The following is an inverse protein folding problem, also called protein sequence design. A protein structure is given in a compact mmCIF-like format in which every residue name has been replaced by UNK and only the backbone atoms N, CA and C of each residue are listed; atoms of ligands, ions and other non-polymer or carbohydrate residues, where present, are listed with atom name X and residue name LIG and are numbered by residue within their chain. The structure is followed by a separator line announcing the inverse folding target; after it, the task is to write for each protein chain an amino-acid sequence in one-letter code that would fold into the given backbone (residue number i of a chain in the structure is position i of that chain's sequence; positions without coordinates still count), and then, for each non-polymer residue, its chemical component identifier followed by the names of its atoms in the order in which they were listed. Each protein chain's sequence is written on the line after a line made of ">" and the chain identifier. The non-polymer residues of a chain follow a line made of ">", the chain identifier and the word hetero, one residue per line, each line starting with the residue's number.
data_IF_699500033125
#
_entry.id   IF_699500033125
#
_cell.length_a   1.000
_cell.length_b   1.000
_cell.length_c   1.000
_cell.angle_alpha   90.00
_cell.angle_beta   90.00
_cell.angle_gamma   90.00
#
_symmetry.space_group_name_H-M   'P 1'
#
loop_
_entity.id
_entity.type
_entity.pdbx_description
1 polymer ?
#
# COMPACT_ATOMS: atom_id res chain seq x y z
N UNK A 1 -3.08 26.40 2.48
CA UNK A 1 -2.72 26.01 3.59
C UNK A 1 -3.14 25.02 4.44
N UNK A 2 -3.07 23.63 4.13
CA UNK A 2 -3.59 22.54 4.76
C UNK A 2 -2.97 21.84 5.18
N UNK A 3 -3.45 21.49 6.98
CA UNK A 3 -2.86 21.03 7.73
C UNK A 3 -2.92 19.76 8.56
N UNK A 4 -1.31 19.06 8.30
CA UNK A 4 -1.73 17.87 8.48
C UNK A 4 -0.82 17.95 9.14
N UNK A 5 -0.95 17.83 10.69
CA UNK A 5 -0.63 17.23 12.05
C UNK A 5 -0.79 15.61 12.22
N UNK A 6 -0.63 15.02 11.48
CA UNK A 6 -1.08 13.52 11.76
C UNK A 6 -0.26 12.68 10.95
N UNK A 7 1.54 12.88 11.04
CA UNK A 7 2.22 11.33 10.23
C UNK A 7 3.34 11.66 10.92
N UNK A 8 3.01 11.41 12.51
CA UNK A 8 4.64 10.70 13.48
C UNK A 8 4.09 10.03 14.63
N UNK A 9 3.31 8.85 13.67
CA UNK A 9 2.85 7.56 15.39
C UNK A 9 2.87 6.19 14.70
N UNK A 10 3.75 6.10 15.77
CA UNK A 10 4.07 4.24 15.70
C UNK A 10 2.39 3.90 15.68
N UNK A 11 2.21 2.96 15.37
CA UNK A 11 1.19 2.44 14.81
C UNK A 11 0.60 1.11 15.93
N UNK A 12 0.33 2.03 17.21
CA UNK A 12 -0.40 1.06 18.43
C UNK A 12 -0.98 0.35 18.82
N UNK A 13 -2.02 0.37 17.61
CA UNK A 13 -3.11 -0.40 17.66
C UNK A 13 -3.51 -1.20 16.17
N UNK A 14 -4.18 -2.37 16.26
CA UNK A 14 -4.26 -2.86 15.13
C UNK A 14 -5.53 -2.10 14.29
N UNK A 15 -6.04 -1.15 14.84
CA UNK A 15 -6.96 0.55 14.52
C UNK A 15 -6.14 1.00 13.62
N UNK A 16 -5.16 1.25 13.91
CA UNK A 16 -4.31 1.89 13.35
C UNK A 16 -3.57 1.75 12.31
N UNK A 17 -3.08 0.49 11.91
CA UNK A 17 -2.51 -0.18 11.54
C UNK A 17 -3.59 -0.23 10.07
N UNK A 18 -4.50 -0.72 9.98
CA UNK A 18 -5.88 -0.92 9.14
C UNK A 18 -6.44 0.40 8.60
N UNK A 19 -6.03 1.84 9.46
CA UNK A 19 -6.06 2.91 9.17
C UNK A 19 -5.52 3.25 7.93
N UNK A 20 -3.65 2.88 8.42
CA UNK A 20 -3.01 3.33 7.96
C UNK A 20 -2.87 2.62 6.27
N UNK A 21 -3.05 1.16 6.47
CA UNK A 21 -3.09 0.74 5.48
C UNK A 21 -3.95 0.92 4.37
N UNK A 22 -5.30 1.24 4.52
CA UNK A 22 -6.37 1.87 3.78
C UNK A 22 -5.94 3.20 2.91
N UNK A 23 -5.82 4.58 3.77
CA UNK A 23 -5.19 5.57 3.35
C UNK A 23 -3.55 5.27 1.81
N UNK A 24 -2.87 4.00 2.65
CA UNK A 24 -1.76 3.86 1.78
C UNK A 24 -1.86 3.42 0.10
N UNK A 25 -3.28 2.18 0.13
CA UNK A 25 -3.71 1.95 -1.09
C UNK A 25 -5.04 3.06 -1.50
N UNK A 26 -5.34 3.82 -1.00
CA UNK A 26 -6.11 5.24 -1.52
C UNK A 26 -5.00 5.86 -2.04
N UNK A 27 -4.13 6.30 -1.40
CA UNK A 27 -2.70 6.80 -2.40
C UNK A 27 -2.21 6.24 -3.13
N UNK A 28 -2.02 4.91 -3.40
CA UNK A 28 -1.68 4.21 -4.18
C UNK A 28 -2.30 3.93 -5.72
N UNK A 29 -3.55 3.96 -5.22
CA UNK A 29 -4.29 4.28 -6.48
C UNK A 29 -5.06 5.60 -7.38
N UNK A 30 -4.48 6.75 -6.55
CA UNK A 30 -4.48 8.00 -7.07
C UNK A 30 -3.25 7.88 -7.67
N UNK A 31 -2.39 7.30 -7.61
CA UNK A 31 -0.96 7.29 -8.06
C UNK A 31 -0.81 6.50 -9.32
N UNK A 32 -1.79 5.70 -9.05
CA UNK A 32 -2.06 4.75 -10.92
C UNK A 32 -2.87 5.40 -11.57
N UNK A 33 -3.63 5.79 -11.20
CA UNK A 33 -4.59 6.57 -11.87
C UNK A 33 -4.35 8.00 -12.50
N UNK A 34 -3.45 8.30 -11.87
CA UNK A 34 -2.87 10.20 -12.37
C UNK A 34 -1.71 9.44 -13.69
N UNK A 35 -0.46 8.20 -12.91
CA UNK A 35 0.10 7.52 -13.84
C UNK A 35 -0.19 6.74 -15.01
N UNK A 36 -1.33 6.67 -15.44
CA UNK A 36 -1.56 5.74 -16.83
C UNK A 36 -2.29 6.54 -17.77
N UNK A 37 -2.69 7.99 -17.34
CA UNK A 37 -2.76 8.84 -17.79
C UNK A 37 -1.49 10.03 -18.50
N UNK A 38 -0.24 9.75 -17.77
CA UNK A 38 0.46 10.39 -18.16
C UNK A 38 1.61 9.34 -19.25
N UNK A 39 1.99 8.18 -18.79
CA UNK A 39 2.64 7.02 -19.88
C UNK A 39 1.94 6.95 -21.61
N UNK A 40 2.93 7.22 -22.38
CA UNK A 40 2.41 6.95 -23.67
C UNK A 40 2.76 5.30 -24.17
N UNK A 41 3.45 4.40 -23.42
CA UNK A 41 3.86 2.90 -23.64
C UNK A 41 2.06 2.33 -23.77
N UNK A 42 1.96 1.61 -24.92
CA UNK A 42 1.01 0.92 -25.19
C UNK A 42 0.34 0.03 -23.97
N UNK A 43 1.17 -0.54 -23.27
CA UNK A 43 0.81 -1.79 -22.27
C UNK A 43 0.74 -1.08 -21.03
N UNK A 44 1.44 -0.10 -20.58
CA UNK A 44 1.60 0.18 -19.07
C UNK A 44 0.11 1.05 -18.53
N UNK A 45 -0.71 1.66 -19.50
CA UNK A 45 -1.69 1.97 -18.76
C UNK A 45 -2.58 1.25 -18.42
N UNK A 46 -2.67 -0.28 -19.32
CA UNK A 46 -3.42 -1.43 -18.57
C UNK A 46 -3.09 -2.13 -17.65
N UNK A 47 -1.40 -2.03 -17.52
CA UNK A 47 -1.17 -2.94 -16.27
C UNK A 47 -1.28 -1.77 -14.50
N UNK A 48 -1.32 -0.53 -15.07
CA UNK A 48 -1.42 0.48 -14.04
C UNK A 48 -3.12 0.33 -13.49
N UNK A 49 -4.05 0.46 -14.69
CA UNK A 49 -5.32 -0.18 -14.43
C UNK A 49 -5.65 -1.34 -13.75
N UNK A 50 -5.13 -2.17 -13.90
CA UNK A 50 -4.98 -3.62 -13.26
C UNK A 50 -4.42 -3.39 -12.04
N UNK A 51 -3.36 -2.57 -11.69
CA UNK A 51 -3.19 -2.35 -10.31
C UNK A 51 -4.10 -1.33 -9.48
N UNK A 52 -4.68 -0.60 -9.89
CA UNK A 52 -6.09 0.49 -9.61
C UNK A 52 -7.03 -0.61 -9.16
N UNK A 53 -7.77 -1.04 -9.92
CA UNK A 53 -8.60 -2.19 -9.94
C UNK A 53 -8.30 -3.47 -8.46
N UNK A 54 -6.85 -3.95 -8.31
CA UNK A 54 -6.89 -4.43 -7.38
C UNK A 54 -6.55 -3.40 -5.75
N UNK A 55 -6.31 -2.19 -6.16
CA UNK A 55 -5.81 -1.67 -4.56
C UNK A 55 -7.69 -1.33 -4.76
N UNK A 56 -8.40 -1.40 -5.28
CA UNK A 56 -9.95 -1.38 -4.75
C UNK A 56 -10.66 -2.47 -4.36
N UNK A 57 -10.76 -3.48 -4.82
CA UNK A 57 -10.46 -4.73 -4.21
C UNK A 57 -9.88 -5.04 -2.65
N UNK A 58 -8.59 -4.51 -2.47
CA UNK A 58 -8.18 -5.03 -1.33
C UNK A 58 -8.49 -3.78 -0.09
N UNK A 59 -8.77 -2.26 -0.46
CA UNK A 59 -9.78 -1.96 0.40
C UNK A 59 -11.00 -2.99 0.28
N UNK A 60 -11.63 -2.82 0.15
CA UNK A 60 -12.71 -4.21 0.61
C UNK A 60 -12.10 -5.02 1.69
N UNK A 61 -11.17 -5.97 1.26
CA UNK A 61 -11.05 -7.13 2.03
C UNK A 61 -10.19 -5.98 3.75
N UNK A 62 -9.74 -5.18 3.56
CA UNK A 62 -9.02 -4.62 4.72
C UNK A 62 -10.36 -3.68 5.75
N UNK A 63 -11.89 -3.58 4.91
CA UNK A 63 -12.60 -2.52 5.25
C UNK A 63 -13.17 -3.75 6.58
N UNK A 64 -13.17 -5.35 5.63
CA UNK A 64 -13.98 -6.55 5.86
C UNK A 64 -12.86 -7.37 7.02
N UNK A 65 -11.84 -7.19 7.49
CA UNK A 65 -10.92 -7.58 8.44
C UNK A 65 -10.96 -6.70 9.40
N UNK A 66 -11.15 -5.52 8.95
CA UNK A 66 -11.84 -4.10 10.30
C UNK A 66 -12.72 -4.69 10.80
N UNK A 67 -13.93 -5.22 10.13
CA UNK A 67 -15.18 -5.60 10.87
C UNK A 67 -15.29 -6.80 11.88
N UNK A 68 -14.73 -7.55 11.11
CA UNK A 68 -14.53 -8.93 11.37
C UNK A 68 -13.77 -9.26 12.95
N UNK A 69 -12.51 -8.10 13.16
CA UNK A 69 -11.78 -8.33 14.17
C UNK A 69 -12.21 -6.57 15.06
N UNK A 70 -13.36 -5.89 14.49
CA UNK A 70 -13.43 -4.95 15.43
C UNK A 70 -13.25 -5.28 17.27
N UNK A 71 -13.61 -6.14 17.40
CA UNK A 71 -13.64 -7.00 19.32
C UNK A 71 -12.26 -6.77 19.55
N UNK A 72 -11.14 -7.45 18.50
CA UNK A 72 -9.99 -7.49 18.80
C UNK A 72 -8.57 -6.23 19.26
N UNK A 73 -9.54 -5.18 18.65
CA UNK A 73 -9.13 -4.47 18.34
C UNK A 73 -8.75 -3.70 19.79
N UNK A 74 -8.94 -4.24 20.95
CA UNK A 74 -8.46 -3.78 22.56
C UNK A 74 -7.60 -4.59 22.97
N UNK A 75 -6.96 -5.51 22.10
CA UNK A 75 -5.17 -5.82 22.69
C UNK A 75 -4.12 -5.04 23.06
N UNK A 76 -3.26 -5.82 23.76
CA UNK A 76 -1.93 -4.84 24.04
C UNK A 76 -1.57 -4.13 22.83
N UNK A 77 -0.45 -2.95 23.39
CA UNK A 77 -0.02 -2.15 21.82
C UNK A 77 0.74 -2.44 21.45
N UNK A 78 0.99 -2.67 20.05
CA UNK A 78 1.34 -2.89 19.33
C UNK A 78 2.83 -1.96 18.92
N UNK A 79 3.88 -2.41 19.05
CA UNK A 79 4.98 -1.60 18.93
C UNK A 79 6.12 -1.69 17.73
N UNK A 80 7.02 -1.01 17.66
CA UNK A 80 8.20 -0.91 16.40
C UNK A 80 7.16 -1.06 15.31
N UNK A 81 6.09 -0.44 14.56
CA UNK A 81 5.62 -0.07 13.39
C UNK A 81 5.04 1.36 13.51
N UNK A 82 6.32 2.07 12.06
CA UNK A 82 6.43 3.41 12.38
C UNK A 82 5.62 3.48 11.14
N UNK A 83 4.83 4.36 11.00
CA UNK A 83 4.16 4.39 9.11
C UNK A 83 5.40 5.69 8.80
N UNK A 84 6.07 6.31 8.76
CA UNK A 84 6.81 7.30 8.58
C UNK A 84 7.85 6.22 7.61
N UNK A 85 8.13 5.07 8.31
CA UNK A 85 9.19 4.42 7.72
C UNK A 85 8.35 2.96 5.83
N UNK A 86 7.22 4.07 6.21
CA UNK A 86 6.11 3.48 5.09
C UNK A 86 5.91 4.41 3.48
N UNK A 87 6.23 5.81 3.98
CA UNK A 87 5.77 7.17 3.05
C UNK A 87 6.79 6.83 2.01
N UNK A 88 6.36 7.35 0.63
CA UNK A 88 7.14 7.35 -0.68
C UNK A 88 6.67 8.41 -0.94
N UNK A 89 7.82 9.88 -1.47
CA UNK A 89 7.30 10.73 -2.55
C UNK A 89 6.21 10.20 -3.90
N UNK A 90 5.57 10.30 -3.82
CA UNK A 90 4.69 9.74 -4.98
C UNK A 90 4.10 10.72 -5.98
N UNK A 91 5.22 12.51 -5.69
CA UNK A 91 4.83 13.15 -6.56
C UNK A 91 5.06 12.77 -8.19
N UNK A 92 4.94 12.99 -9.06
CA UNK A 92 4.63 13.00 -10.55
C UNK A 92 5.05 14.30 -11.00
N UNK A 93 6.38 14.85 -11.08
CA UNK A 93 6.56 16.49 -12.20
C UNK A 93 5.97 16.33 -13.46
N UNK A 94 5.76 17.54 -14.12
CA UNK A 94 5.28 17.82 -14.98
C UNK A 94 6.59 17.44 -15.74
N UNK A 95 6.42 16.71 -16.74
CA UNK A 95 7.29 16.40 -17.35
C UNK A 95 8.02 15.09 -17.38
N UNK A 96 8.11 14.25 -16.29
CA UNK A 96 8.55 12.84 -15.95
C UNK A 96 8.50 12.42 -16.99
N UNK A 97 9.44 11.44 -16.99
CA UNK A 97 9.55 10.19 -18.28
C UNK A 97 8.53 8.73 -17.55
N UNK A 98 8.62 8.01 -18.51
CA UNK A 98 7.68 6.97 -18.29
C UNK A 98 9.01 5.59 -17.07
N UNK A 99 10.07 6.03 -17.42
CA UNK A 99 11.17 5.26 -15.68
C UNK A 99 11.22 5.67 -14.84
N UNK A 100 10.76 7.08 -15.14
CA UNK A 100 10.49 7.63 -13.62
C UNK A 100 9.71 7.24 -12.87
N UNK A 101 8.69 7.23 -13.80
CA UNK A 101 7.01 6.43 -13.11
C UNK A 101 7.02 5.34 -12.66
N UNK A 102 7.15 4.34 -13.83
CA UNK A 102 7.61 3.09 -13.17
C UNK A 102 8.91 2.99 -12.21
N UNK A 103 9.85 3.88 -11.52
CA UNK A 103 10.46 3.46 -10.70
C UNK A 103 9.71 3.89 -9.51
N UNK A 104 8.75 4.98 -9.63
CA UNK A 104 8.06 4.93 -8.13
C UNK A 104 7.33 3.95 -8.25
N UNK A 105 6.66 3.57 -8.99
CA UNK A 105 5.46 1.98 -8.97
C UNK A 105 6.38 1.20 -8.45
N UNK A 106 7.24 0.64 -8.77
CA UNK A 106 8.07 -0.06 -8.17
C UNK A 106 8.91 0.14 -6.81
N UNK A 107 8.56 1.31 -6.12
CA UNK A 107 9.14 1.78 -5.36
C UNK A 107 7.97 1.55 -3.80
N UNK A 108 6.80 1.74 -4.63
CA UNK A 108 5.58 1.86 -3.75
C UNK A 108 5.38 0.57 -3.53
N UNK A 109 5.16 -0.42 -4.46
CA UNK A 109 5.07 -1.74 -4.37
C UNK A 109 5.82 -2.45 -3.21
N UNK A 110 7.00 -1.95 -3.56
CA UNK A 110 8.16 -2.49 -2.62
C UNK A 110 7.81 -2.22 -0.68
N UNK A 111 7.30 -0.84 -1.20
CA UNK A 111 7.24 -0.33 0.23
C UNK A 111 5.80 -0.64 0.96
N UNK A 112 4.93 -0.99 0.28
CA UNK A 112 4.07 -1.74 0.21
C UNK A 112 3.93 -3.42 1.21
N UNK A 113 4.79 -3.96 0.00
CA UNK A 113 5.11 -4.88 0.61
C UNK A 113 5.89 -5.34 2.05
N UNK A 114 6.87 -4.67 2.29
CA UNK A 114 7.23 -4.54 3.44
C UNK A 114 6.82 -3.90 5.03
N UNK A 115 5.58 -2.92 4.43
CA UNK A 115 4.54 -3.06 5.18
C UNK A 115 3.44 -3.72 5.85
N UNK A 116 3.11 -4.55 5.08
CA UNK A 116 1.86 -5.82 4.98
C UNK A 116 2.47 -7.04 5.92
N UNK A 117 3.70 -7.32 5.35
CA UNK A 117 4.55 -8.13 5.89
C UNK A 117 5.18 -7.92 7.18
N UNK A 118 5.61 -7.09 7.56
CA UNK A 118 5.89 -6.11 9.35
C UNK A 118 4.55 -6.24 9.90
N UNK A 119 3.39 -5.74 8.88
CA UNK A 119 2.06 -5.53 10.12
C UNK A 119 1.52 -7.14 10.19
N UNK A 120 1.30 -7.84 9.31
CA UNK A 120 1.20 -9.63 9.67
C UNK A 120 2.07 -9.86 10.60
N UNK A 121 3.50 -9.75 10.93
CA UNK A 121 4.12 -10.33 11.93
C UNK A 121 3.96 -9.86 13.17
N UNK A 122 3.64 -8.41 13.42
CA UNK A 122 3.20 -7.55 14.15
C UNK A 122 2.17 -8.10 14.50
N UNK A 123 0.56 -8.40 14.13
CA UNK A 123 -0.41 -9.04 14.38
C UNK A 123 -0.78 -10.45 14.37
N UNK A 124 0.38 -11.69 14.60
CA UNK A 124 0.29 -12.61 14.30
C UNK A 124 -0.44 -13.73 15.32
N UNK A 125 -1.38 -12.95 16.36
CA UNK A 125 -1.51 -12.87 17.48
C UNK A 125 -3.47 -13.01 17.06
N UNK A 126 -3.37 -12.39 15.74
CA UNK A 126 -4.72 -12.34 15.32
C UNK A 126 -4.76 -12.74 13.56
N UNK A 127 -4.63 -14.11 14.14
CA UNK A 127 -4.63 -15.43 12.95
C UNK A 127 -5.55 -14.88 11.41
N UNK A 128 -6.55 -14.53 10.94
CA UNK A 128 -6.96 -14.48 10.13
C UNK A 128 -6.26 -12.71 9.38
N UNK A 129 -6.75 -11.95 10.41
CA UNK A 129 -5.81 -10.97 10.05
C UNK A 129 -4.60 -11.08 9.59
N UNK A 130 -3.19 -11.61 10.36
CA UNK A 130 -1.97 -11.63 9.95
C UNK A 130 -2.13 -12.25 8.52
N UNK A 131 -3.08 -13.58 8.27
CA UNK A 131 -2.62 -14.18 7.11
C UNK A 131 -3.35 -13.43 5.86
N UNK A 132 -4.30 -12.40 6.14
CA UNK A 132 -5.23 -11.59 5.22
C UNK A 132 -3.95 -10.52 4.54
N UNK A 133 -3.21 -10.29 5.68
CA UNK A 133 -2.25 -8.84 5.22
C UNK A 133 -1.10 -9.54 4.38
N UNK A 134 -0.51 -10.98 5.10
CA UNK A 134 0.99 -11.74 4.37
C UNK A 134 -0.17 -11.76 2.79
N UNK A 135 -1.16 -12.82 2.52
CA UNK A 135 -1.65 -12.10 0.75
C UNK A 135 -1.49 -11.13 0.50
N UNK A 136 -1.91 -9.90 0.87
CA UNK A 136 -1.68 -8.28 0.31
C UNK A 136 -0.04 -8.08 0.22
N UNK A 137 0.89 -8.90 1.41
CA UNK A 137 2.61 -8.72 0.19
C UNK A 137 3.09 -9.30 -0.62
N UNK A 138 2.27 -11.00 -0.72
CA UNK A 138 3.02 -11.20 -1.63
C UNK A 138 2.20 -11.08 -3.06
N UNK A 139 1.70 -10.95 -2.79
CA UNK A 139 0.74 -9.73 -4.30
C UNK A 139 1.07 -8.51 -4.99
N UNK A 140 1.56 -8.02 -3.72
CA UNK A 140 2.87 -6.60 -3.74
C UNK A 140 3.97 -7.04 -4.11
N UNK A 141 4.56 -8.11 -4.07
CA UNK A 141 5.67 -8.59 -4.54
C UNK A 141 5.69 -9.35 -6.03
N UNK A 142 4.51 -10.35 -6.47
CA UNK A 142 4.53 -10.25 -7.62
C UNK A 142 4.18 -8.90 -8.84
N UNK A 143 3.24 -7.67 -8.21
CA UNK A 143 3.43 -6.20 -8.95
C UNK A 143 4.77 -6.35 -8.93
N UNK A 144 5.63 -5.96 -7.99
CA UNK A 144 6.98 -5.51 -7.83
C UNK A 144 7.80 -6.27 -9.62
N UNK A 145 7.54 -7.91 -9.50
CA UNK A 145 8.53 -8.48 -10.11
C UNK A 145 7.69 -8.31 -11.59
N UNK A 146 5.91 -8.21 -11.93
CA UNK A 146 5.34 -7.42 -13.25
C UNK A 146 5.92 -6.41 -13.16
N UNK A 147 6.14 -5.59 -13.24
CA UNK A 147 6.37 -3.97 -13.13
C UNK A 147 7.88 -4.12 -13.85
N UNK A 148 8.85 -4.75 -13.36
CA UNK A 148 9.89 -5.07 -13.35
C UNK A 148 10.71 -5.40 -14.39
N UNK A 149 9.85 -6.58 -15.21
CA UNK A 149 9.82 -7.18 -16.24
C UNK A 149 9.94 -6.22 -17.78
N UNK A 150 8.88 -4.93 -17.28
CA UNK A 150 9.08 -3.99 -18.41
C UNK A 150 10.38 -2.55 -17.93
N UNK A 151 11.00 -3.10 -16.88
CA UNK A 151 12.29 -1.64 -16.81
C UNK A 151 13.56 -2.21 -17.66
N UNK A 152 13.61 -3.52 -18.54
CA UNK A 152 14.30 -3.74 -19.23
C UNK A 152 14.07 -3.29 -20.94
#
# INVERSE_FOLDING_TARGET
>A
MSVYWWLDMELRTFGAILKFAMELEQLTISFYETAREIVVNTLLPSQFEALVQRGRQRLKTLEQVRRENTTEMILEPIVGLDSDSYLLNISIPSNSDEKYILRIAIGLERKMHEFYSEAAAKVEFLVEAAYSLEALADENEEAVDSLSRHHI
#
